data_IF_071425915167
#
_entry.id   IF_071425915167
#
_cell.length_a   1.000
_cell.length_b   1.000
_cell.length_c   1.000
_cell.angle_alpha   90.00
_cell.angle_beta   90.00
_cell.angle_gamma   90.00
#
_symmetry.space_group_name_H-M   'P 1'
#
loop_
_entity.id
_entity.type
_entity.pdbx_description
1 polymer ?
#
# COMPACT_ATOMS: atom_id res chain seq x y z
N UNK A 1 28.78 49.61 -25.74
CA UNK A 1 28.22 49.44 -26.17
C UNK A 1 27.73 47.94 -26.74
N UNK A 2 28.59 47.10 -26.91
CA UNK A 2 28.74 45.72 -27.22
C UNK A 2 28.78 44.58 -26.33
N UNK A 3 28.96 44.80 -24.48
CA UNK A 3 29.09 44.15 -23.61
C UNK A 3 27.56 43.67 -22.97
N UNK A 4 26.53 44.46 -23.16
CA UNK A 4 25.68 44.46 -22.57
C UNK A 4 24.39 43.05 -23.19
N UNK A 5 24.74 42.69 -24.07
CA UNK A 5 24.38 42.22 -25.43
C UNK A 5 24.03 40.90 -24.82
N UNK A 6 25.70 40.11 -24.26
CA UNK A 6 26.14 38.88 -24.28
C UNK A 6 25.69 38.73 -22.69
N UNK A 7 25.40 39.43 -21.82
CA UNK A 7 24.88 39.24 -20.20
C UNK A 7 23.18 38.83 -20.16
N UNK A 8 22.91 39.31 -20.74
CA UNK A 8 21.21 39.21 -21.19
C UNK A 8 21.23 37.86 -22.20
N UNK A 9 21.62 37.20 -22.87
CA UNK A 9 21.66 36.10 -23.57
C UNK A 9 21.99 34.66 -22.96
N UNK A 10 22.62 35.15 -21.50
CA UNK A 10 23.40 34.48 -20.70
C UNK A 10 22.02 34.20 -19.67
N UNK A 11 21.62 35.08 -18.75
CA UNK A 11 20.72 35.33 -18.14
C UNK A 11 19.11 34.46 -18.92
N UNK A 12 19.12 34.82 -19.58
CA UNK A 12 18.08 33.85 -20.20
C UNK A 12 18.09 32.61 -20.77
N UNK A 13 19.29 32.15 -21.40
CA UNK A 13 19.66 30.38 -21.12
C UNK A 13 19.96 29.68 -20.16
N UNK A 14 20.53 30.71 -18.82
CA UNK A 14 20.32 29.95 -17.90
C UNK A 14 18.99 30.16 -16.82
N UNK A 15 17.78 30.78 -16.96
CA UNK A 15 16.33 30.89 -17.08
C UNK A 15 15.65 29.67 -17.48
N UNK A 16 15.88 29.21 -18.93
CA UNK A 16 15.50 28.32 -19.54
C UNK A 16 16.04 26.59 -18.92
N UNK A 17 16.84 26.77 -18.53
CA UNK A 17 17.78 25.47 -17.97
C UNK A 17 17.33 25.13 -16.72
N UNK A 18 16.74 26.28 -15.88
CA UNK A 18 15.87 26.30 -14.48
C UNK A 18 14.55 26.02 -14.77
N UNK A 19 13.84 25.80 -15.94
CA UNK A 19 12.43 25.73 -15.48
C UNK A 19 12.50 24.45 -16.50
N UNK A 20 13.62 23.71 -16.83
CA UNK A 20 13.14 22.28 -17.35
C UNK A 20 13.56 20.89 -15.64
N UNK A 21 13.90 21.84 -14.74
CA UNK A 21 13.66 20.31 -13.87
C UNK A 21 12.46 20.53 -13.06
N UNK A 22 11.88 21.23 -12.91
CA UNK A 22 10.42 21.49 -12.12
C UNK A 22 9.20 20.79 -12.89
N UNK A 23 9.25 20.14 -13.92
CA UNK A 23 8.15 19.08 -14.60
C UNK A 23 8.37 17.20 -13.95
N UNK A 24 9.41 17.13 -13.85
CA UNK A 24 9.75 15.72 -13.58
C UNK A 24 9.19 15.22 -12.10
N UNK A 25 8.83 16.33 -11.20
CA UNK A 25 8.80 15.91 -10.08
C UNK A 25 6.98 15.66 -9.59
N UNK A 26 6.27 16.19 -10.08
CA UNK A 26 4.87 16.08 -10.32
C UNK A 26 4.40 14.69 -10.86
N UNK A 27 4.67 13.90 -11.92
CA UNK A 27 4.13 12.68 -12.11
C UNK A 27 4.61 10.98 -11.32
N UNK A 28 5.47 11.34 -10.65
CA UNK A 28 6.07 10.33 -9.80
C UNK A 28 5.38 9.71 -8.91
N UNK A 29 3.91 10.28 -8.59
CA UNK A 29 3.28 9.45 -7.34
C UNK A 29 2.21 8.56 -8.07
N UNK A 30 2.41 7.42 -7.45
CA UNK A 30 1.38 6.57 -8.18
C UNK A 30 0.05 6.71 -7.56
N UNK A 31 -1.28 7.22 -8.52
CA UNK A 31 -2.38 7.28 -7.88
C UNK A 31 -3.02 6.05 -7.31
N UNK A 32 -3.10 5.73 -6.12
CA UNK A 32 -4.05 4.87 -5.19
C UNK A 32 -5.44 4.67 -5.70
N UNK A 33 -5.86 5.75 -5.79
CA UNK A 33 -7.45 5.77 -6.15
C UNK A 33 -8.06 6.00 -7.03
N UNK A 34 -6.76 4.77 -8.34
CA UNK A 34 -7.61 4.53 -9.42
C UNK A 34 -8.38 3.51 -9.24
N UNK A 35 -9.32 3.23 -9.83
CA UNK A 35 -10.45 2.17 -10.28
C UNK A 35 -10.74 1.80 -11.66
N UNK A 36 -10.69 0.22 -11.51
CA UNK A 36 -11.11 -0.67 -12.99
C UNK A 36 -12.06 -1.47 -12.21
N UNK A 37 -13.06 -1.99 -12.94
CA UNK A 37 -13.83 -3.53 -12.69
C UNK A 37 -12.94 -4.34 -11.87
N UNK A 38 -11.72 -4.57 -12.11
CA UNK A 38 -11.01 -5.61 -11.32
C UNK A 38 -10.72 -4.81 -9.72
N UNK A 39 -10.13 -4.14 -9.66
CA UNK A 39 -10.06 -3.08 -8.44
C UNK A 39 -11.38 -3.40 -7.71
N UNK A 40 -12.66 -2.77 -8.19
CA UNK A 40 -13.67 -2.76 -7.49
C UNK A 40 -14.05 -3.85 -6.88
N UNK A 41 -14.14 -5.30 -7.58
CA UNK A 41 -14.62 -6.94 -7.96
C UNK A 41 -13.40 -7.35 -6.47
N UNK A 42 -12.11 -6.34 -6.05
CA UNK A 42 -11.44 -7.24 -5.38
C UNK A 42 -11.29 -6.53 -4.17
N UNK A 43 -11.75 -4.83 -3.81
CA UNK A 43 -12.56 -4.50 -2.81
C UNK A 43 -13.87 -4.96 -2.13
N UNK A 44 -14.23 -5.49 -2.97
CA UNK A 44 -15.82 -5.57 -2.54
C UNK A 44 -15.55 -7.15 -1.94
N UNK A 45 -14.23 -8.15 -2.07
CA UNK A 45 -14.15 -9.69 -1.79
C UNK A 45 -13.68 -9.13 -0.97
N UNK A 46 -12.52 -8.20 -0.61
CA UNK A 46 -11.94 -7.93 0.85
C UNK A 46 -13.81 -7.15 2.16
N UNK A 47 -14.30 -6.55 1.78
CA UNK A 47 -15.02 -5.77 2.63
C UNK A 47 -16.11 -7.12 3.02
N UNK A 48 -16.20 -8.20 1.89
CA UNK A 48 -17.29 -9.66 2.37
C UNK A 48 -16.62 -9.93 3.71
N UNK A 49 -15.28 -10.04 3.60
CA UNK A 49 -14.20 -11.23 4.43
C UNK A 49 -14.18 -9.97 5.40
N UNK A 50 -13.66 -9.14 5.37
CA UNK A 50 -13.65 -8.36 6.62
C UNK A 50 -14.52 -8.63 7.83
N UNK A 51 -15.96 -9.16 7.85
CA UNK A 51 -16.84 -9.63 8.93
C UNK A 51 -16.29 -10.64 9.42
N UNK A 52 -15.67 -11.93 9.08
CA UNK A 52 -15.18 -13.03 9.23
C UNK A 52 -13.87 -12.44 9.96
N UNK A 53 -13.02 -11.40 9.40
CA UNK A 53 -11.41 -11.54 9.82
C UNK A 53 -11.63 -10.66 10.95
N UNK A 54 -12.78 -9.63 11.33
CA UNK A 54 -12.61 -8.48 12.73
C UNK A 54 -13.15 -9.25 13.80
N UNK A 55 -13.42 -10.52 14.00
CA UNK A 55 -12.84 -10.68 15.58
C UNK A 55 -11.47 -11.65 15.54
N UNK A 56 -10.94 -12.09 14.44
CA UNK A 56 -9.75 -13.15 14.86
C UNK A 56 -8.50 -11.58 14.87
N UNK A 57 -8.84 -10.33 14.25
CA UNK A 57 -7.99 -9.16 14.59
C UNK A 57 -7.99 -8.90 15.88
N UNK A 58 -9.35 -8.69 16.74
CA UNK A 58 -9.16 -8.44 18.04
C UNK A 58 -9.09 -9.23 18.83
N UNK A 59 -9.23 -10.93 18.51
CA UNK A 59 -8.65 -11.59 19.59
C UNK A 59 -6.82 -11.64 19.43
N UNK A 60 -6.59 -11.13 18.78
CA UNK A 60 -5.00 -11.08 18.35
C UNK A 60 -4.55 -12.44 17.72
N UNK A 61 -5.38 -13.62 17.20
CA UNK A 61 -5.17 -14.74 16.68
C UNK A 61 -4.43 -14.17 14.98
N UNK A 62 -4.89 -13.01 14.65
CA UNK A 62 -4.44 -12.69 13.06
C UNK A 62 -3.54 -11.30 13.44
N UNK A 63 -2.57 -10.42 12.49
CA UNK A 63 -1.96 -8.74 12.71
C UNK A 63 -1.80 -8.90 11.27
N UNK A 64 -1.31 -7.76 11.08
CA UNK A 64 -0.61 -7.17 9.78
C UNK A 64 0.60 -7.16 9.77
N UNK A 65 0.49 -7.71 8.76
CA UNK A 65 2.30 -7.85 8.57
C UNK A 65 3.22 -6.49 8.02
N UNK A 66 4.23 -6.19 7.99
CA UNK A 66 4.78 -4.90 7.58
C UNK A 66 4.93 -5.16 6.13
N UNK A 67 4.87 -6.05 5.50
CA UNK A 67 4.69 -5.93 4.02
C UNK A 67 3.66 -6.23 3.27
N UNK A 68 2.33 -5.60 4.12
CA UNK A 68 1.31 -5.29 3.34
C UNK A 68 -0.38 -6.33 3.24
N UNK A 69 0.51 -7.26 4.04
CA UNK A 69 -0.63 -8.80 4.47
C UNK A 69 -0.72 -9.07 5.57
N UNK A 70 -1.09 -9.94 6.03
CA UNK A 70 -1.79 -10.75 7.35
C UNK A 70 -1.02 -12.34 7.48
N UNK A 71 -0.83 -12.30 8.87
CA UNK A 71 -0.28 -13.42 9.16
C UNK A 71 -1.31 -13.65 10.27
N UNK A 72 -1.23 -15.64 10.78
CA UNK A 72 -1.41 -15.83 11.90
C UNK A 72 -0.31 -15.06 12.93
N UNK A 73 -0.67 -15.03 13.92
CA UNK A 73 0.15 -14.64 15.25
C UNK A 73 -0.21 -15.53 16.11
N UNK A 74 -1.31 -16.20 16.48
CA UNK A 74 -1.59 -16.80 17.78
C UNK A 74 -2.81 -17.71 17.35
N UNK A 75 -2.58 -19.02 16.81
CA UNK A 75 -3.85 -19.60 16.49
C UNK A 75 -4.67 -20.19 17.87
N UNK A 76 -3.67 -20.02 19.05
CA UNK A 76 -4.29 -20.49 20.32
C UNK A 76 -5.37 -19.91 20.57
N UNK A 77 -5.60 -18.47 20.21
CA UNK A 77 -6.29 -17.08 20.72
C UNK A 77 -7.82 -17.79 19.99
N UNK A 78 -7.88 -18.47 19.24
CA UNK A 78 -8.86 -19.60 18.35
C UNK A 78 -9.38 -20.68 19.17
N UNK A 79 -11.03 -21.04 19.55
CA UNK A 79 -11.10 -21.82 19.63
C UNK A 79 -10.48 -23.22 18.53
N UNK A 80 -10.91 -24.49 19.55
CA UNK A 80 -9.86 -24.98 18.04
C UNK A 80 -10.69 -25.73 16.66
N UNK A 81 -12.02 -25.34 16.74
CA UNK A 81 -12.89 -25.44 16.01
C UNK A 81 -12.61 -24.69 14.49
N UNK A 82 -11.99 -23.61 14.71
CA UNK A 82 -11.90 -22.13 14.02
C UNK A 82 -10.58 -22.36 13.82
N UNK A 83 -9.48 -23.08 14.05
CA UNK A 83 -8.51 -23.14 13.97
C UNK A 83 -7.81 -23.70 12.63
N UNK A 84 -8.50 -24.23 12.24
CA UNK A 84 -8.53 -24.49 10.58
C UNK A 84 -9.04 -23.61 9.74
N UNK A 85 -9.85 -23.27 9.53
CA UNK A 85 -10.70 -22.15 8.73
C UNK A 85 -9.79 -20.88 8.61
N UNK A 86 -9.02 -20.28 9.69
CA UNK A 86 -8.26 -18.81 9.82
C UNK A 86 -6.75 -18.65 8.40
N UNK A 87 -6.14 -20.07 8.59
CA UNK A 87 -5.08 -20.73 7.51
C UNK A 87 -5.78 -19.92 5.78
N UNK A 88 -7.09 -20.62 5.75
CA UNK A 88 -7.81 -20.32 4.27
C UNK A 88 -7.85 -18.64 4.65
N UNK A 89 -8.62 -18.15 5.18
CA UNK A 89 -9.03 -17.03 5.46
C UNK A 89 -7.91 -16.11 5.44
N UNK A 90 -6.73 -15.82 6.05
CA UNK A 90 -5.36 -15.61 5.93
C UNK A 90 -4.83 -15.35 4.22
N UNK A 91 -5.09 -16.55 3.28
CA UNK A 91 -4.76 -17.08 2.20
C UNK A 91 -5.56 -16.21 1.57
N UNK A 92 -6.81 -15.92 1.69
CA UNK A 92 -8.14 -15.48 0.66
C UNK A 92 -7.24 -14.14 0.58
N UNK A 93 -7.51 -13.51 1.69
CA UNK A 93 -7.46 -12.23 2.05
C UNK A 93 -6.13 -11.52 1.35
N UNK A 94 -4.74 -12.69 1.89
CA UNK A 94 -3.23 -12.14 0.83
C UNK A 94 -3.63 -12.33 -0.56
N UNK A 95 -4.21 -13.09 -0.95
CA UNK A 95 -4.34 -13.04 -2.45
C UNK A 95 -5.07 -12.27 -3.04
N UNK A 96 -6.10 -11.34 -2.49
CA UNK A 96 -6.72 -10.08 -2.80
C UNK A 96 -6.12 -8.87 -2.67
N UNK A 97 -5.56 -8.93 -1.26
CA UNK A 97 -4.27 -7.61 -1.34
C UNK A 97 -3.10 -7.36 -2.39
N UNK A 98 -2.50 -8.89 -2.76
CA UNK A 98 -1.53 -8.70 -3.56
C UNK A 98 -2.33 -8.47 -4.71
N UNK A 99 -3.16 -8.69 -5.41
CA UNK A 99 -3.99 -8.12 -6.54
C UNK A 99 -4.20 -7.10 -6.29
N UNK A 100 -4.38 -6.22 -5.33
CA UNK A 100 -5.13 -5.26 -5.21
C UNK A 100 -4.18 -4.21 -5.62
N UNK A 101 -2.35 -4.42 -5.12
CA UNK A 101 -1.59 -3.90 -5.40
C UNK A 101 -0.78 -3.94 -6.71
N UNK A 102 -1.24 -5.10 -7.32
CA UNK A 102 -0.81 -5.45 -8.51
C UNK A 102 -1.62 -4.72 -10.26
N UNK A 103 -2.96 -4.66 -9.42
CA UNK A 103 -3.56 -3.85 -10.34
C UNK A 103 -3.91 -2.79 -10.47
N UNK A 104 -3.43 -1.91 -8.97
CA UNK A 104 -3.17 -0.65 -8.64
C UNK A 104 -1.97 0.01 -9.68
N UNK A 105 -0.68 -0.99 -9.38
CA UNK A 105 0.45 -0.49 -10.47
C UNK A 105 -0.29 -0.58 -11.94
N UNK A 106 -1.04 -1.46 -12.04
CA UNK A 106 -1.20 -1.74 -13.73
C UNK A 106 -1.97 -0.69 -14.00
N UNK A 107 -3.06 -0.45 -13.29
CA UNK A 107 -4.07 0.85 -13.72
C UNK A 107 -3.34 2.00 -14.00
N UNK A 108 -2.30 2.23 -13.11
CA UNK A 108 -0.86 3.69 -13.36
C UNK A 108 -0.04 3.47 -14.70
N UNK A 109 -0.23 2.50 -15.49
CA UNK A 109 0.71 2.19 -16.50
C UNK A 109 2.05 2.02 -15.78
N UNK A 110 1.98 1.36 -14.68
CA UNK A 110 3.66 0.94 -14.24
C UNK A 110 3.37 -0.33 -13.27
N UNK A 111 3.43 -1.36 -14.12
CA UNK A 111 3.11 -2.72 -13.16
C UNK A 111 4.14 -3.52 -12.82
N UNK A 112 5.71 -2.30 -12.85
CA UNK A 112 6.72 -2.46 -11.85
C UNK A 112 6.63 -1.78 -10.54
N UNK A 113 5.46 -1.00 -10.18
CA UNK A 113 5.22 -0.15 -9.04
C UNK A 113 4.63 -0.94 -8.10
N UNK A 114 4.31 -2.36 -8.32
CA UNK A 114 3.53 -3.05 -7.14
C UNK A 114 4.25 -3.44 -6.18
N UNK A 115 5.62 -3.39 -5.96
CA UNK A 115 6.25 -3.21 -4.54
C UNK A 115 5.79 -2.19 -3.84
N UNK A 116 6.19 -1.13 -4.27
CA UNK A 116 5.68 0.27 -4.30
C UNK A 116 4.54 0.54 -3.36
N UNK A 117 2.98 0.73 -4.37
CA UNK A 117 2.26 0.02 -3.81
C UNK A 117 1.83 -0.65 -2.87
N UNK A 118 2.59 -1.75 -2.20
CA UNK A 118 2.30 -2.64 -1.25
C UNK A 118 2.80 -2.19 -0.51
N UNK A 119 3.95 -1.49 -0.18
CA UNK A 119 4.82 -0.49 0.91
C UNK A 119 4.12 0.45 1.45
N UNK A 120 3.43 1.32 0.27
CA UNK A 120 2.34 2.53 0.84
C UNK A 120 1.11 2.02 1.42
N UNK A 121 0.61 0.51 1.37
CA UNK A 121 -0.63 0.52 1.91
C UNK A 121 -0.16 -0.48 3.16
N UNK A 122 0.59 -0.98 3.16
CA UNK A 122 1.37 -1.27 3.80
C UNK A 122 1.20 -0.58 6.00
N UNK A 123 1.65 0.65 5.32
CA UNK A 123 1.75 1.73 6.00
C UNK A 123 -0.09 2.30 6.42
N UNK A 124 -0.47 2.28 5.43
CA UNK A 124 -2.35 2.29 5.65
C UNK A 124 -2.78 1.88 6.88
N UNK A 125 -2.59 -0.10 6.26
CA UNK A 125 -3.34 -0.68 6.97
C UNK A 125 -2.87 -0.55 8.24
N UNK A 126 -2.04 -0.52 8.55
CA UNK A 126 -1.35 -0.40 10.21
C UNK A 126 -1.90 1.31 11.07
N UNK A 127 -1.74 2.04 9.61
CA UNK A 127 -2.61 3.93 10.26
C UNK A 127 -3.80 3.31 10.88
N UNK A 128 -4.67 2.50 10.02
CA UNK A 128 -6.14 2.43 9.96
C UNK A 128 -6.57 1.10 10.98
N UNK A 129 -5.68 0.45 11.40
CA UNK A 129 -6.02 -0.56 12.32
C UNK A 129 -6.42 -0.22 13.55
N UNK A 130 -7.38 -0.95 13.88
CA UNK A 130 -7.99 -0.43 15.69
C UNK A 130 -6.99 -0.49 16.57
N UNK A 131 -6.80 -0.20 17.59
CA UNK A 131 -6.77 0.21 18.95
C UNK A 131 -6.98 -1.13 19.58
N UNK A 132 -5.61 -2.52 19.80
CA UNK A 132 -5.85 -3.55 20.51
C UNK A 132 -5.63 -4.63 19.47
N UNK A 133 -5.38 -4.32 17.90
CA UNK A 133 -5.06 -5.22 17.01
C UNK A 133 -3.46 -5.26 16.47
N UNK A 134 -2.70 -6.45 16.31
CA UNK A 134 -1.50 -6.66 15.91
C UNK A 134 -0.72 -6.13 14.77
N UNK A 135 0.28 -5.76 14.71
CA UNK A 135 0.88 -5.33 13.40
C UNK A 135 2.74 -5.59 13.97
N UNK A 136 3.45 -6.12 12.48
CA UNK A 136 4.62 -6.04 12.78
C UNK A 136 5.24 -5.01 12.76
N UNK A 137 6.61 -4.95 13.89
CA UNK A 137 7.31 -3.58 13.57
C UNK A 137 8.88 -4.47 14.25
N UNK A 138 9.82 -4.06 13.25
CA UNK A 138 11.02 -4.23 14.23
C UNK A 138 11.40 -6.28 14.10
N UNK A 139 10.85 -6.76 13.39
CA UNK A 139 10.93 -8.26 13.75
C UNK A 139 9.81 -9.01 14.89
N UNK A 140 9.38 -8.15 15.26
CA UNK A 140 8.40 -8.91 16.18
C UNK A 140 7.01 -7.96 16.25
N UNK A 141 6.38 -8.38 17.10
CA UNK A 141 4.76 -8.53 16.83
C UNK A 141 4.41 -6.92 17.87
N UNK A 142 3.33 -5.81 17.56
CA UNK A 142 3.12 -4.96 18.38
C UNK A 142 1.79 -4.70 18.05
N UNK A 143 0.84 -4.32 19.55
CA UNK A 143 -0.06 -4.36 20.01
C UNK A 143 0.04 -2.71 19.88
N UNK A 144 -1.43 -2.30 19.00
CA UNK A 144 -1.94 -1.25 18.63
C UNK A 144 -2.45 -0.63 19.86
#
# INVERSE_FOLDING_TARGET
MFRENNMQKFIFSLLLLLSLFNSSWVNAAADLDVNTPAISAIKSSMQNRHAQLAGHYASGAIGLTKDGLIAVRDATALPLKDRQGINALVAAENGDRNALYKEIAAGNGHPEWQGEVRNIFAGRWIDKAQSGWYFQQDGGWTKK
#
